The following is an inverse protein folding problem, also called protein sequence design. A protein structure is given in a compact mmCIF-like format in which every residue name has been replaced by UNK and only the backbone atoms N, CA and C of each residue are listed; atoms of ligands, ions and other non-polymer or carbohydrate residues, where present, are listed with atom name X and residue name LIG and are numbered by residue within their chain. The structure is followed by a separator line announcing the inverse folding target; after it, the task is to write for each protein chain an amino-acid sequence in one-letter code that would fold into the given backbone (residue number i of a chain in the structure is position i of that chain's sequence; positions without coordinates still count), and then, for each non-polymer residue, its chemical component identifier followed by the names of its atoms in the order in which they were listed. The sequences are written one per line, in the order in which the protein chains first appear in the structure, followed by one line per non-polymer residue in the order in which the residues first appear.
data_IF_784657740108
#
_entry.id   IF_784657740108
#
_cell.length_a   1.000
_cell.length_b   1.000
_cell.length_c   1.000
_cell.angle_alpha   90.00
_cell.angle_beta   90.00
_cell.angle_gamma   90.00
#
_symmetry.space_group_name_H-M   'P 1'
#
loop_
_entity.id
_entity.type
_entity.pdbx_description
1 polymer ?
#
# COMPACT_ATOMS: atom_id res chain seq x y z
N UNK A 1 -29.57 -6.95 -22.35
CA UNK A 1 -29.73 -6.84 -20.81
C UNK A 1 -28.14 -6.29 -20.46
N UNK A 2 -27.50 -5.57 -20.58
CA UNK A 2 -26.48 -4.95 -20.51
C UNK A 2 -26.27 -4.90 -18.65
N UNK A 3 -25.47 -5.83 -18.68
CA UNK A 3 -24.39 -5.87 -16.89
C UNK A 3 -24.36 -4.60 -16.33
N UNK A 4 -24.71 -4.07 -15.64
CA UNK A 4 -24.48 -2.64 -15.10
C UNK A 4 -23.90 -3.15 -13.80
N UNK A 5 -22.74 -2.92 -13.66
CA UNK A 5 -21.80 -3.15 -12.30
C UNK A 5 -22.27 -2.10 -11.94
N UNK A 6 -22.86 -2.41 -10.56
CA UNK A 6 -23.04 -1.21 -9.29
C UNK A 6 -22.05 -0.71 -9.15
N UNK A 7 -21.88 0.93 -8.97
CA UNK A 7 -21.15 1.57 -8.44
C UNK A 7 -21.20 2.67 -7.52
N UNK A 8 -20.17 2.51 -6.37
CA UNK A 8 -20.92 3.57 -5.17
C UNK A 8 -20.20 4.24 -5.15
N UNK A 9 -20.04 5.75 -4.83
CA UNK A 9 -19.24 6.82 -4.46
C UNK A 9 -19.00 7.53 -3.50
N UNK A 10 -17.83 7.54 -2.86
CA UNK A 10 -17.48 8.37 -1.99
C UNK A 10 -17.02 9.33 -1.99
N UNK A 11 -18.02 11.00 -1.66
CA UNK A 11 -17.50 11.91 -2.13
C UNK A 11 -17.21 13.27 -0.83
N UNK A 12 -16.88 12.10 0.19
CA UNK A 12 -16.51 12.50 1.82
C UNK A 12 -16.39 11.34 2.01
N UNK A 13 -15.02 11.13 3.05
CA UNK A 13 -14.75 10.03 4.00
C UNK A 13 -15.57 9.34 4.77
N UNK A 14 -15.43 8.10 4.82
CA UNK A 14 -16.92 7.33 5.10
C UNK A 14 -16.18 6.07 6.21
N UNK A 15 -16.89 6.46 7.85
CA UNK A 15 -16.34 5.03 8.75
C UNK A 15 -17.39 4.40 8.43
N UNK A 16 -17.34 3.37 8.20
CA UNK A 16 -18.11 2.03 8.73
C UNK A 16 -18.36 1.46 9.91
N UNK A 17 -19.42 2.02 10.70
CA UNK A 17 -19.30 1.71 12.23
C UNK A 17 -19.99 0.44 12.50
N UNK A 18 -19.06 -0.69 12.31
CA UNK A 18 -19.44 -1.88 12.41
C UNK A 18 -19.96 -2.30 11.00
N UNK A 19 -20.27 -1.84 10.36
CA UNK A 19 -21.04 -2.57 8.41
C UNK A 19 -19.43 -3.11 7.72
N UNK A 20 -19.26 -4.15 7.05
CA UNK A 20 -18.68 -4.90 6.17
C UNK A 20 -19.14 -4.96 4.85
N UNK A 21 -18.27 -5.10 4.09
CA UNK A 21 -18.31 -5.74 2.75
C UNK A 21 -18.06 -6.99 2.50
N UNK A 22 -19.25 -8.13 2.18
CA UNK A 22 -19.61 -9.29 1.68
C UNK A 22 -19.17 -9.34 -0.11
N UNK A 23 -18.55 -10.50 -0.15
CA UNK A 23 -18.65 -10.63 -1.50
C UNK A 23 -19.54 -11.84 -1.64
N UNK A 24 -19.63 -12.16 -3.28
CA UNK A 24 -20.84 -13.31 -3.22
C UNK A 24 -20.12 -14.86 -3.37
N UNK A 25 -20.86 -15.47 -3.66
CA UNK A 25 -20.49 -16.80 -3.44
C UNK A 25 -19.46 -17.66 -3.78
N UNK A 26 -18.87 -16.52 -5.09
CA UNK A 26 -17.36 -16.97 -6.04
C UNK A 26 -16.19 -16.90 -5.04
N UNK A 27 -16.65 -16.19 -3.72
CA UNK A 27 -15.62 -15.86 -3.37
C UNK A 27 -14.19 -15.40 -3.45
N UNK A 28 -15.19 -14.13 -4.02
CA UNK A 28 -13.72 -13.02 -5.05
C UNK A 28 -14.48 -11.14 -4.87
N UNK A 29 -13.39 -10.55 -3.99
CA UNK A 29 -13.58 -9.47 -3.99
C UNK A 29 -12.79 -8.62 -4.96
N UNK A 30 -13.71 -7.26 -5.87
CA UNK A 30 -12.43 -6.66 -6.15
C UNK A 30 -12.84 -5.03 -6.14
N UNK A 31 -12.11 -4.62 -6.28
CA UNK A 31 -12.01 -3.20 -5.98
C UNK A 31 -11.28 -2.02 -6.81
N UNK A 32 -11.36 -1.50 -7.27
CA UNK A 32 -10.84 -0.42 -8.21
C UNK A 32 -10.56 1.08 -7.87
N UNK A 33 -9.81 1.59 -7.76
CA UNK A 33 -9.55 3.25 -7.26
C UNK A 33 -8.98 3.83 -8.43
N UNK A 34 -10.08 5.06 -8.13
CA UNK A 34 -9.83 6.16 -9.80
C UNK A 34 -9.21 7.66 -9.48
N UNK A 35 -8.83 7.81 -9.71
CA UNK A 35 -8.23 9.06 -10.08
C UNK A 35 -8.62 10.10 -11.34
N UNK A 36 -9.64 11.08 -11.33
CA UNK A 36 -9.92 12.34 -12.52
C UNK A 36 -10.23 10.89 -13.32
N UNK A 37 -11.04 9.78 -12.89
CA UNK A 37 -11.36 8.95 -13.90
C UNK A 37 -10.50 7.75 -14.82
N UNK A 38 -9.13 7.96 -14.03
CA UNK A 38 -7.98 7.02 -14.91
C UNK A 38 -7.73 6.72 -13.52
N UNK A 39 -7.95 5.18 -13.77
CA UNK A 39 -7.32 3.88 -12.91
C UNK A 39 -6.01 4.04 -12.09
N UNK A 40 -6.48 4.36 -10.93
CA UNK A 40 -4.66 4.38 -9.92
C UNK A 40 -4.12 3.02 -9.48
N UNK A 41 -5.45 2.26 -8.91
CA UNK A 41 -5.09 1.03 -8.32
C UNK A 41 -6.00 0.09 -8.41
N UNK A 42 -5.66 -0.90 -8.42
CA UNK A 42 -6.47 -2.33 -8.25
C UNK A 42 -6.43 -2.74 -7.35
N UNK A 43 -7.23 -3.80 -6.43
CA UNK A 43 -7.21 -5.01 -5.57
C UNK A 43 -7.65 -5.96 -5.51
N UNK A 44 -7.31 -7.37 -6.06
CA UNK A 44 -8.27 -8.30 -6.02
C UNK A 44 -7.92 -9.42 -4.87
N UNK A 45 -9.14 -9.33 -4.25
CA UNK A 45 -8.70 -10.70 -3.52
C UNK A 45 -9.52 -12.00 -3.68
N UNK A 46 -8.91 -13.01 -4.16
CA UNK A 46 -9.47 -14.21 -4.51
C UNK A 46 -9.33 -15.19 -3.50
N UNK A 47 -9.88 -16.31 -3.46
CA UNK A 47 -10.26 -17.32 -2.44
C UNK A 47 -10.78 -16.98 -1.13
N UNK A 48 -11.29 -16.48 -1.28
CA UNK A 48 -12.56 -16.20 0.57
C UNK A 48 -12.99 -17.05 0.79
N UNK A 49 -12.42 -17.97 1.27
CA UNK A 49 -12.46 -19.30 2.23
C UNK A 49 -13.80 -18.75 3.18
N UNK A 50 -14.93 -19.47 3.49
CA UNK A 50 -16.21 -19.49 4.04
C UNK A 50 -16.30 -18.00 5.04
N UNK A 51 -15.06 -18.12 5.94
CA UNK A 51 -15.25 -16.85 6.97
C UNK A 51 -14.14 -16.62 7.30
N UNK A 52 -12.88 -15.65 6.30
CA UNK A 52 -12.39 -14.38 6.57
C UNK A 52 -11.27 -14.37 5.93
N UNK A 53 -11.14 -13.24 5.28
CA UNK A 53 -9.53 -12.85 4.71
C UNK A 53 -8.52 -12.74 5.63
N UNK A 54 -7.29 -13.67 6.01
CA UNK A 54 -5.94 -13.10 7.06
C UNK A 54 -4.92 -12.39 6.00
N UNK A 55 -4.06 -11.20 5.69
CA UNK A 55 -3.43 -10.46 5.46
C UNK A 55 -2.11 -11.41 6.70
N UNK A 56 -1.67 -12.80 6.36
CA UNK A 56 -0.67 -13.23 6.79
C UNK A 56 0.13 -13.11 6.55
N UNK A 57 0.74 -12.67 5.14
CA UNK A 57 1.78 -12.44 4.87
C UNK A 57 2.30 -10.55 4.53
N UNK A 58 3.06 -10.30 5.49
CA UNK A 58 3.22 -8.90 5.67
C UNK A 58 4.83 -9.50 5.26
N UNK A 59 5.69 -9.92 4.55
CA UNK A 59 6.93 -9.60 4.48
C UNK A 59 7.51 -8.29 4.26
N UNK A 60 7.94 -8.00 5.32
CA UNK A 60 8.68 -6.81 5.69
C UNK A 60 10.26 -7.41 4.75
N UNK A 61 10.44 -6.28 3.47
CA UNK A 61 11.69 -6.41 3.30
C UNK A 61 12.22 -4.78 3.60
N UNK A 62 13.43 -5.13 4.21
CA UNK A 62 14.28 -3.93 4.46
C UNK A 62 14.89 -2.98 3.43
N UNK A 63 14.45 -1.78 3.36
CA UNK A 63 14.82 -0.83 2.50
C UNK A 63 16.29 -0.88 3.00
N UNK A 64 17.11 -0.93 1.42
CA UNK A 64 18.45 -0.28 1.63
C UNK A 64 18.30 0.97 2.00
N UNK A 65 19.04 1.00 3.11
CA UNK A 65 19.11 2.47 3.91
C UNK A 65 19.82 3.44 3.43
N UNK A 66 18.84 5.07 3.11
CA UNK A 66 19.13 5.99 2.03
C UNK A 66 20.45 6.61 2.51
N UNK A 67 21.59 6.52 1.90
CA UNK A 67 22.50 7.02 1.95
C UNK A 67 23.56 7.38 3.57
N UNK A 68 23.05 7.16 4.66
CA UNK A 68 23.14 7.62 5.56
C UNK A 68 25.13 7.31 6.30
N UNK A 69 25.45 5.64 5.47
CA UNK A 69 26.61 5.78 5.80
C UNK A 69 27.38 6.17 4.88
N UNK A 70 27.04 6.16 3.27
CA UNK A 70 27.75 7.10 2.90
C UNK A 70 27.76 8.26 3.37
N UNK A 71 26.81 8.83 3.74
CA UNK A 71 27.00 10.55 4.45
C UNK A 71 27.66 10.30 5.79
N UNK A 72 27.91 9.48 6.56
CA UNK A 72 29.01 9.47 7.38
C UNK A 72 30.41 9.07 7.45
N UNK A 73 30.56 8.36 6.55
CA UNK A 73 31.90 7.93 5.61
C UNK A 73 32.57 9.11 5.44
N UNK A 74 31.28 9.98 4.31
CA UNK A 74 32.26 11.24 3.74
C UNK A 74 32.36 12.35 4.45
N UNK A 75 31.55 12.06 5.88
CA UNK A 75 31.98 13.51 6.81
C UNK A 75 32.77 13.22 8.06
N UNK A 76 33.61 11.82 8.27
CA UNK A 76 34.30 11.62 8.97
C UNK A 76 35.52 11.51 7.64
N UNK A 77 35.94 11.14 6.73
CA UNK A 77 36.71 11.90 6.20
C UNK A 77 36.88 13.51 5.53
N UNK A 78 35.97 13.92 5.66
CA UNK A 78 36.02 15.45 5.79
C UNK A 78 36.79 16.33 6.72
N UNK A 79 36.01 15.74 8.35
CA UNK A 79 36.67 15.91 9.13
C UNK A 79 38.70 15.82 9.18
N UNK A 80 38.63 13.99 8.82
CA UNK A 80 39.68 13.72 9.45
C UNK A 80 40.68 14.87 8.44
N UNK A 81 40.42 15.06 7.87
CA UNK A 81 41.10 15.95 6.58
C UNK A 81 41.26 17.78 6.93
N UNK A 82 40.11 18.22 7.50
CA UNK A 82 39.70 18.80 8.38
C UNK A 82 40.91 19.30 9.82
N UNK A 83 41.45 18.19 10.40
CA UNK A 83 42.02 17.95 11.46
C UNK A 83 43.36 18.22 11.03
N UNK A 84 43.55 17.79 10.07
CA UNK A 84 45.11 18.08 9.59
C UNK A 84 46.19 19.08 8.97
N UNK A 85 44.65 19.93 8.58
CA UNK A 85 45.22 21.31 8.10
C UNK A 85 45.34 22.18 9.55
N UNK A 86 45.08 22.29 10.45
CA UNK A 86 45.01 23.06 11.57
C UNK A 86 46.84 22.73 12.53
#
# INVERSE_FOLDING_TARGET
MTDSTPSWDFTTPVVFLGAWFAGYEDGRFDMELFLGGSLVHSVVIQDLGPNHWVLDDLTYEPVPEPGNLVLLGAGLIGLTRLRRRV
#
